data_IF_699406929543
#
_entry.id   IF_699406929543
#
_cell.length_a   1.000
_cell.length_b   1.000
_cell.length_c   1.000
_cell.angle_alpha   90.00
_cell.angle_beta   90.00
_cell.angle_gamma   90.00
#
_symmetry.space_group_name_H-M   'P 1'
#
loop_
_entity.id
_entity.type
_entity.pdbx_description
1 polymer ?
#
# COMPACT_ATOMS: atom_id res chain seq x y z
N UNK A 1 2.45 19.09 2.22
CA UNK A 1 1.87 18.17 1.21
C UNK A 1 3.48 17.09 1.34
N UNK A 2 2.45 15.87 1.26
CA UNK A 2 3.69 14.86 1.58
C UNK A 2 3.25 13.77 0.48
N UNK A 3 4.41 13.00 -0.56
CA UNK A 3 4.36 12.16 -1.16
C UNK A 3 4.47 11.12 -0.53
N UNK A 4 3.54 9.84 -0.75
CA UNK A 4 3.25 8.66 -0.53
C UNK A 4 3.54 7.12 -1.39
N UNK A 5 3.73 6.18 -0.70
CA UNK A 5 4.10 4.74 -1.84
C UNK A 5 2.36 4.48 -2.23
N UNK A 6 1.89 4.87 -3.15
CA UNK A 6 0.54 4.04 -3.69
C UNK A 6 0.98 2.53 -4.35
N UNK A 7 0.17 1.47 -4.34
CA UNK A 7 0.25 0.11 -4.38
C UNK A 7 -1.24 -0.39 -4.94
N UNK A 8 -0.63 -0.81 -6.33
CA UNK A 8 -1.32 -1.16 -7.60
C UNK A 8 -1.46 -2.69 -7.07
N UNK A 9 -2.90 -3.03 -6.55
CA UNK A 9 -3.29 -4.51 -6.38
C UNK A 9 -3.48 -5.71 -7.64
N UNK A 10 -3.53 -4.60 -8.50
CA UNK A 10 -4.11 -5.90 -9.80
C UNK A 10 -2.32 -6.35 -10.47
N UNK A 11 -1.30 -5.41 -10.38
CA UNK A 11 -0.20 -5.59 -10.25
C UNK A 11 0.35 -6.93 -9.40
N UNK A 12 0.23 -6.07 -8.01
CA UNK A 12 1.17 -6.77 -6.80
C UNK A 12 0.68 -7.93 -6.31
N UNK A 13 -0.57 -8.62 -7.00
CA UNK A 13 -2.02 -9.84 -6.39
C UNK A 13 -1.13 -11.03 -7.86
N UNK A 14 -0.06 -9.92 -9.01
CA UNK A 14 0.36 -11.61 -9.48
C UNK A 14 1.21 -11.74 -9.15
N UNK A 15 2.09 -11.44 -7.92
CA UNK A 15 3.68 -12.40 -7.36
C UNK A 15 3.32 -12.28 -5.61
N UNK A 16 3.75 -13.02 -5.15
CA UNK A 16 3.72 -13.12 -4.10
C UNK A 16 4.82 -12.20 -3.40
N UNK A 17 5.58 -11.65 -3.96
CA UNK A 17 7.16 -11.34 -3.89
C UNK A 17 7.29 -11.04 -2.00
N UNK A 18 6.52 -10.17 -1.67
CA UNK A 18 6.41 -9.64 -0.23
C UNK A 18 8.14 -8.83 0.07
N UNK A 19 9.07 -8.55 -1.12
CA UNK A 19 9.84 -7.61 -0.88
C UNK A 19 10.01 -6.39 -0.28
N UNK A 20 8.77 -5.55 -1.01
CA UNK A 20 8.82 -4.34 -0.14
C UNK A 20 8.58 -3.91 1.44
N UNK A 21 8.27 -4.76 1.83
CA UNK A 21 7.61 -4.97 3.56
C UNK A 21 9.03 -5.43 4.03
N UNK A 22 10.15 -5.74 3.45
CA UNK A 22 11.62 -6.14 3.94
C UNK A 22 12.80 -5.24 3.88
N UNK A 23 12.34 -3.82 2.89
CA UNK A 23 13.18 -3.41 2.33
C UNK A 23 12.67 -1.56 2.84
N UNK A 24 11.67 -1.79 3.53
CA UNK A 24 10.92 -0.57 4.36
C UNK A 24 11.96 0.07 5.19
N UNK A 25 12.37 1.49 5.39
CA UNK A 25 12.83 1.65 6.59
C UNK A 25 12.35 1.65 7.82
N UNK A 26 10.59 2.23 7.41
CA UNK A 26 10.01 2.49 8.56
C UNK A 26 9.59 1.02 8.89
N UNK A 27 9.33 0.74 9.88
CA UNK A 27 8.98 -0.99 10.72
C UNK A 27 6.87 -0.43 10.49
N UNK A 28 6.13 -1.63 9.65
CA UNK A 28 5.10 -1.96 10.15
C UNK A 28 4.21 -0.83 8.84
N UNK A 29 5.21 -0.21 7.82
CA UNK A 29 4.57 0.89 7.33
C UNK A 29 3.67 -0.30 5.88
N UNK A 30 4.39 -1.09 5.66
CA UNK A 30 4.21 -1.93 4.23
C UNK A 30 3.58 -2.93 4.84
N UNK A 31 2.67 -3.17 4.40
CA UNK A 31 1.97 -5.23 5.33
C UNK A 31 1.51 -5.41 4.24
N UNK A 32 1.52 -7.31 4.75
CA UNK A 32 0.92 -8.17 3.22
C UNK A 32 -0.17 -8.35 3.78
N UNK A 33 -1.28 -8.54 2.82
CA UNK A 33 -2.98 -9.14 3.25
C UNK A 33 -2.97 -10.33 2.02
N UNK A 34 -2.95 -11.37 2.42
CA UNK A 34 -3.20 -12.66 1.93
C UNK A 34 -4.70 -12.56 1.15
N UNK A 35 -5.46 -11.76 1.92
CA UNK A 35 -6.89 -12.02 1.13
C UNK A 35 -7.23 -10.87 0.52
N UNK A 36 -6.51 -9.30 0.45
CA UNK A 36 -6.98 -8.36 -0.12
C UNK A 36 -6.24 -8.46 -1.85
N UNK A 37 -6.32 -9.26 -2.49
CA UNK A 37 -5.81 -10.21 -4.39
C UNK A 37 -6.82 -11.00 -4.38
N UNK A 38 -7.57 -12.06 -3.40
CA UNK A 38 -8.79 -12.48 -3.77
C UNK A 38 -10.10 -11.93 -3.52
N UNK A 39 -10.11 -11.38 -2.82
CA UNK A 39 -11.82 -10.52 -2.91
C UNK A 39 -11.67 -9.96 -4.38
N UNK A 40 -10.71 -9.23 -5.09
CA UNK A 40 -10.88 -9.40 -6.25
C UNK A 40 -10.40 -9.72 -7.73
N UNK A 41 -10.51 -11.41 -7.14
CA UNK A 41 -10.52 -12.71 -8.11
C UNK A 41 -9.06 -13.02 -8.19
N UNK A 42 -8.33 -12.42 -7.80
CA UNK A 42 -6.33 -12.33 -8.02
C UNK A 42 -5.86 -13.58 -6.96
N UNK A 43 -4.94 -14.56 -7.76
CA UNK A 43 -4.50 -15.87 -7.10
C UNK A 43 -3.42 -15.20 -5.80
N UNK A 44 -3.06 -14.26 -5.89
CA UNK A 44 -2.21 -14.05 -4.25
C UNK A 44 -2.88 -12.87 -3.52
N UNK A 45 -2.46 -12.62 -2.25
CA UNK A 45 -2.57 -11.62 -1.58
C UNK A 45 -1.99 -10.06 -2.27
N UNK A 46 -2.18 -8.95 -1.81
CA UNK A 46 -1.45 -7.91 -2.41
C UNK A 46 -0.70 -7.17 -0.88
N UNK A 47 0.32 -6.30 -1.11
CA UNK A 47 1.04 -5.22 -0.14
C UNK A 47 -0.14 -4.15 -0.49
N UNK A 48 -0.01 -3.17 1.17
CA UNK A 48 -0.45 -2.37 1.10
C UNK A 48 0.07 -1.74 2.17
N UNK A 49 -0.41 0.01 1.93
CA UNK A 49 0.73 1.12 2.84
C UNK A 49 -0.21 1.43 3.70
N UNK A 50 0.47 1.31 4.55
CA UNK A 50 -0.14 2.72 6.34
C UNK A 50 0.65 4.13 5.83
N UNK A 51 -0.28 4.41 5.38
CA UNK A 51 -0.02 5.82 5.21
C UNK A 51 0.35 6.77 5.78
N UNK A 52 -0.49 6.32 7.19
CA UNK A 52 0.39 7.08 8.52
C UNK A 52 1.77 7.05 8.62
N UNK A 53 2.45 6.07 8.20
CA UNK A 53 3.68 5.41 8.60
C UNK A 53 4.40 6.29 7.33
N UNK A 54 3.43 6.22 6.29
CA UNK A 54 4.80 6.30 5.16
C UNK A 54 5.72 7.67 5.27
N UNK A 55 6.96 7.68 5.31
CA UNK A 55 7.36 8.95 5.23
C UNK A 55 8.09 9.62 3.82
N UNK A 56 7.47 8.21 2.57
CA UNK A 56 7.57 9.23 1.59
C UNK A 56 9.09 8.72 1.24
N UNK A 57 9.77 8.19 1.59
CA UNK A 57 11.71 7.75 1.06
C UNK A 57 11.95 6.63 -0.33
N UNK A 58 10.73 6.76 -1.14
CA UNK A 58 10.62 5.99 -2.32
C UNK A 58 11.65 4.40 -2.18
N UNK A 59 11.64 3.77 -1.18
CA UNK A 59 12.90 2.68 -1.50
C UNK A 59 11.89 1.42 -1.64
N UNK A 60 10.59 1.47 -1.48
CA UNK A 60 9.91 -0.09 -1.74
C UNK A 60 9.14 0.58 -3.25
N UNK A 61 9.21 1.49 -3.80
CA UNK A 61 9.85 2.12 -5.08
C UNK A 61 10.75 1.14 -6.09
N UNK A 62 12.16 1.90 -5.69
CA UNK A 62 13.21 1.52 -6.00
C UNK A 62 13.18 -0.43 -6.17
N UNK A 63 13.06 -0.92 -5.11
CA UNK A 63 12.69 -2.66 -4.59
C UNK A 63 11.78 -3.21 -5.89
N UNK A 64 10.53 -2.39 -5.73
CA UNK A 64 9.60 -2.73 -6.74
C UNK A 64 9.87 -3.14 -8.32
N UNK A 65 10.82 -2.17 -8.35
CA UNK A 65 10.76 -1.62 -9.96
C UNK A 65 12.38 -2.43 -10.20
N UNK A 66 13.25 -2.27 -9.45
CA UNK A 66 14.75 -3.08 -9.75
C UNK A 66 14.85 -4.23 -9.59
N UNK A 67 14.70 -4.80 -8.29
CA UNK A 67 15.12 -6.01 -7.62
C UNK A 67 13.98 -6.95 -8.20
N UNK A 68 12.63 -6.51 -8.00
CA UNK A 68 11.24 -7.25 -8.24
C UNK A 68 10.77 -7.13 -9.60
N UNK A 69 11.44 -6.11 -10.63
CA UNK A 69 10.72 -5.90 -11.48
C UNK A 69 9.30 -6.53 -12.19
N UNK A 70 8.49 -5.91 -11.23
CA UNK A 70 6.97 -5.93 -11.10
C UNK A 70 6.48 -4.62 -11.36
N UNK A 71 7.31 -3.27 -11.04
CA UNK A 71 6.57 -2.00 -11.60
C UNK A 71 4.89 -1.99 -10.37
N UNK A 72 4.66 -2.08 -9.63
CA UNK A 72 3.81 -2.13 -8.87
C UNK A 72 3.37 -0.75 -8.17
N UNK A 73 4.37 -0.59 -7.66
CA UNK A 73 4.27 1.03 -6.38
C UNK A 73 4.85 2.17 -6.84
N UNK A 74 3.68 3.32 -7.04
CA UNK A 74 4.13 4.31 -7.63
C UNK A 74 3.89 5.50 -6.59
N UNK A 75 4.71 6.46 -6.17
CA UNK A 75 4.52 7.45 -5.40
C UNK A 75 3.47 8.36 -5.78
N UNK A 76 2.86 8.58 -4.84
CA UNK A 76 1.40 9.67 -5.64
C UNK A 76 1.59 10.61 -4.14
N UNK A 77 0.82 12.03 -4.66
CA UNK A 77 0.54 12.21 -3.37
C UNK A 77 -0.47 12.40 -2.63
N UNK A 78 -0.39 12.59 -1.37
CA UNK A 78 -1.49 12.34 -0.34
C UNK A 78 -2.97 12.28 -0.62
N UNK A 79 -2.87 13.73 -1.43
CA UNK A 79 -4.47 14.32 -1.86
C UNK A 79 -4.77 13.51 -3.32
N UNK A 80 -4.34 12.88 -3.44
CA UNK A 80 -4.60 11.58 -5.42
C UNK A 80 -4.85 10.46 -4.85
N UNK A 81 -4.03 10.12 -3.48
CA UNK A 81 -4.71 8.59 -3.28
C UNK A 81 -5.75 8.58 -2.61
N UNK A 82 -6.82 7.81 -3.59
CA UNK A 82 -8.12 7.52 -3.62
C UNK A 82 -8.16 6.40 -2.38
N UNK A 83 -8.85 5.74 -2.26
CA UNK A 83 -9.50 4.65 -1.63
C UNK A 83 -9.15 3.71 -0.78
N UNK A 84 -7.62 2.98 -1.41
CA UNK A 84 -6.36 2.63 -1.17
C UNK A 84 -5.60 2.54 -0.21
N UNK A 85 -5.59 3.78 0.06
CA UNK A 85 -4.86 4.24 1.33
C UNK A 85 -5.32 4.12 2.68
N UNK A 86 -4.90 2.72 2.90
CA UNK A 86 -5.04 2.19 4.60
C UNK A 86 -4.23 2.38 5.69
N UNK A 87 -4.73 2.86 6.53
CA UNK A 87 -4.32 2.97 8.21
C UNK A 87 -4.76 2.28 8.64
N UNK A 88 -4.20 1.86 9.46
CA UNK A 88 -4.50 0.89 11.07
C UNK A 88 -5.73 1.26 11.62
N UNK A 89 -6.09 2.52 11.35
CA UNK A 89 -7.56 3.55 12.16
C UNK A 89 -8.15 4.43 11.34
N UNK A 90 -7.71 3.82 9.95
CA UNK A 90 -8.53 5.55 8.54
C UNK A 90 -8.13 4.98 7.55
N UNK A 91 -9.55 4.93 6.71
CA UNK A 91 -9.47 4.50 5.21
C UNK A 91 -10.06 5.86 4.31
N UNK A 92 -9.76 6.44 3.24
CA UNK A 92 -9.67 7.66 2.92
C UNK A 92 -10.62 7.41 1.36
N UNK A 93 -11.64 7.67 1.86
CA UNK A 93 -12.81 7.47 0.96
C UNK A 93 -13.34 8.23 -0.45
N UNK A 94 -12.86 9.15 -0.33
CA UNK A 94 -13.04 10.35 -1.29
C UNK A 94 -11.71 11.27 -1.62
N UNK A 95 -11.71 12.05 -2.49
CA UNK A 95 -10.75 12.68 -2.91
C UNK A 95 -11.19 14.27 -2.31
N UNK A 96 -11.84 14.52 -0.95
CA UNK A 96 -11.50 15.70 0.03
C UNK A 96 -11.71 15.21 1.10
N UNK A 97 -10.47 14.65 1.90
CA UNK A 97 -9.93 14.54 3.04
C UNK A 97 -10.82 14.55 4.17
N UNK A 98 -12.03 13.60 3.95
CA UNK A 98 -12.51 13.25 5.31
C UNK A 98 -11.94 11.76 5.85
N UNK A 99 -11.13 11.14 6.88
CA UNK A 99 -10.26 9.70 7.29
C UNK A 99 -11.53 9.48 7.59
N UNK A 100 -12.10 8.63 7.39
CA UNK A 100 -13.57 7.85 7.93
C UNK A 100 -12.15 6.33 8.51
N UNK A 101 -12.91 6.17 9.93
CA UNK A 101 -12.48 5.26 10.62
C UNK A 101 -12.70 3.84 10.19
N UNK A 102 -11.48 2.95 9.56
CA UNK A 102 -11.76 1.72 9.45
C UNK A 102 -11.87 0.76 10.11
N UNK A 103 -13.36 -0.03 10.07
CA UNK A 103 -13.74 -0.62 11.06
C UNK A 103 -13.82 -2.06 10.26
N UNK A 104 -13.26 -3.11 11.28
CA UNK A 104 -13.28 -3.12 13.00
C UNK A 104 -11.77 -3.29 12.97
N UNK A 105 -11.93 -2.52 13.91
CA UNK A 105 -10.94 -3.01 14.91
C UNK A 105 -11.11 -4.31 15.30
N UNK A 106 -9.87 -5.54 14.74
CA UNK A 106 -9.44 -6.84 15.31
C UNK A 106 -8.68 -6.69 16.71
N UNK A 107 -9.00 -6.82 17.55
CA UNK A 107 -8.71 -6.68 19.14
C UNK A 107 -7.71 -7.98 19.28
#
# INVERSE_FOLDING_TARGET
MYLVANIDIDICAATSCKLCTQYCPEANTIQYDTEAGKDRGLKYGSAYVAVDRCKGCAQCVWVCDNMAKHHAIKMEMIDQIGDAALTENISYLEKNTKPVLASPLRG
#
